data_IF_682465137039
#
_entry.id   IF_682465137039
#
_cell.length_a   1.000
_cell.length_b   1.000
_cell.length_c   1.000
_cell.angle_alpha   90.00
_cell.angle_beta   90.00
_cell.angle_gamma   90.00
#
_symmetry.space_group_name_H-M   'P 1'
#
loop_
_entity.id
_entity.type
_entity.pdbx_description
1 polymer ?
#
# COMPACT_ATOMS: atom_id res chain seq x y z
N UNK A 1 -12.56 -27.29 -16.75
CA UNK A 1 -13.31 -27.05 -15.53
C UNK A 1 -11.30 -26.36 -14.85
N UNK A 2 -11.53 -25.16 -14.97
CA UNK A 2 -10.40 -24.64 -14.10
C UNK A 2 -11.00 -24.01 -12.81
N UNK A 3 -10.13 -24.63 -11.87
CA UNK A 3 -11.07 -24.54 -10.94
C UNK A 3 -10.02 -24.16 -10.16
N UNK A 4 -10.07 -22.40 -9.79
CA UNK A 4 -8.74 -21.63 -8.95
C UNK A 4 -9.13 -21.89 -7.95
N UNK A 5 -7.24 -22.28 -7.77
CA UNK A 5 -6.92 -22.50 -6.22
C UNK A 5 -7.61 -21.88 -4.91
N UNK A 6 -7.88 -22.84 -4.15
CA UNK A 6 -8.60 -22.92 -3.21
C UNK A 6 -7.88 -21.97 -1.33
N UNK A 7 -8.10 -20.45 -1.25
CA UNK A 7 -7.05 -20.12 -0.29
C UNK A 7 -8.06 -19.93 0.76
N UNK A 8 -7.21 -19.67 1.65
CA UNK A 8 -7.33 -19.71 3.07
C UNK A 8 -6.28 -18.24 3.96
N UNK A 9 -6.92 -17.03 4.25
CA UNK A 9 -6.27 -15.77 4.36
C UNK A 9 -6.35 -15.54 5.75
N UNK A 10 -4.78 -15.52 6.00
CA UNK A 10 -4.67 -15.21 8.14
C UNK A 10 -4.05 -13.82 8.37
N UNK A 11 -4.58 -13.63 8.62
CA UNK A 11 -4.82 -12.46 9.02
C UNK A 11 -4.50 -11.54 10.41
N UNK A 12 -3.60 -11.33 11.35
CA UNK A 12 -3.35 -11.32 13.01
C UNK A 12 -3.71 -10.24 13.36
N UNK A 13 -3.80 -8.76 12.61
CA UNK A 13 -4.15 -7.29 12.95
C UNK A 13 -5.36 -7.28 13.72
N UNK A 14 -5.66 -6.20 14.70
CA UNK A 14 -6.86 -5.65 15.12
C UNK A 14 -7.29 -4.43 14.84
N UNK A 15 -6.42 -3.40 14.27
CA UNK A 15 -6.41 -2.44 13.28
C UNK A 15 -6.57 -2.66 11.70
N UNK A 16 -6.73 -1.27 11.07
CA UNK A 16 -6.18 -1.44 9.88
C UNK A 16 -5.36 -0.37 9.12
N UNK A 17 -4.25 -0.95 9.28
CA UNK A 17 -3.15 -0.72 8.48
C UNK A 17 -2.88 -1.05 7.39
N UNK A 18 -1.72 -0.80 6.07
CA UNK A 18 -1.69 -1.15 5.05
C UNK A 18 -1.58 -2.47 4.55
N UNK A 19 -1.29 -3.13 5.15
CA UNK A 19 -0.85 -4.60 4.95
C UNK A 19 -2.21 -5.55 4.94
N UNK A 20 -3.57 -5.01 6.21
CA UNK A 20 -4.65 -5.46 6.52
C UNK A 20 -5.29 -5.01 5.58
N UNK A 21 -5.57 -3.71 5.00
CA UNK A 21 -6.40 -3.33 3.68
C UNK A 21 -6.08 -3.78 2.68
N UNK A 22 -4.96 -3.85 2.48
CA UNK A 22 -4.74 -4.86 1.09
C UNK A 22 -5.18 -6.24 0.87
N UNK A 23 -4.95 -6.66 2.18
CA UNK A 23 -5.60 -8.33 2.55
C UNK A 23 -6.98 -7.95 2.40
N UNK A 24 -7.62 -7.33 3.06
CA UNK A 24 -9.19 -7.10 2.24
C UNK A 24 -9.33 -7.31 1.63
N UNK A 25 -9.00 -6.01 0.91
CA UNK A 25 -8.67 -5.61 -0.77
C UNK A 25 -8.77 -7.44 -1.28
N UNK A 26 -8.21 -7.71 -1.35
CA UNK A 26 -7.59 -9.17 -2.30
C UNK A 26 -8.25 -10.03 -2.06
N UNK A 27 -8.74 -10.53 -0.77
CA UNK A 27 -9.77 -11.12 0.00
C UNK A 27 -11.47 -10.95 -0.84
N UNK A 28 -11.56 -9.84 -1.15
CA UNK A 28 -13.07 -9.50 -1.15
C UNK A 28 -12.84 -9.54 -2.60
N UNK A 29 -12.29 -8.98 -3.59
CA UNK A 29 -12.02 -8.84 -5.23
C UNK A 29 -11.32 -10.36 -5.46
N UNK A 30 -11.00 -11.84 -4.71
CA UNK A 30 -10.91 -12.99 -5.47
C UNK A 30 -12.58 -14.21 -4.94
N UNK A 31 -12.98 -13.01 -3.90
CA UNK A 31 -14.60 -13.77 -3.63
C UNK A 31 -15.33 -13.11 -5.02
N UNK A 32 -15.48 -11.84 -4.97
CA UNK A 32 -16.09 -11.33 -6.63
C UNK A 32 -15.88 -12.18 -8.15
N UNK A 33 -15.06 -12.57 -8.53
CA UNK A 33 -14.33 -13.61 -8.79
C UNK A 33 -15.04 -15.05 -8.74
N UNK A 34 -15.31 -15.61 -7.88
CA UNK A 34 -15.93 -16.81 -7.78
C UNK A 34 -15.41 -17.37 -6.60
N UNK A 35 -13.79 -17.29 -6.90
CA UNK A 35 -12.86 -17.95 -6.14
C UNK A 35 -13.04 -18.35 -4.89
N UNK A 36 -12.42 -19.45 -4.55
CA UNK A 36 -13.02 -20.37 -3.26
C UNK A 36 -11.99 -19.63 -2.48
N UNK A 37 -12.29 -18.58 -1.43
CA UNK A 37 -11.60 -18.20 -0.45
C UNK A 37 -12.36 -17.59 1.15
N UNK A 38 -11.27 -18.38 1.53
CA UNK A 38 -11.78 -17.79 3.01
C UNK A 38 -10.52 -17.38 4.11
N UNK A 39 -11.17 -16.76 5.47
CA UNK A 39 -10.16 -15.35 6.17
C UNK A 39 -9.95 -16.32 7.73
N UNK A 40 -9.20 -16.33 8.15
CA UNK A 40 -9.04 -15.90 9.71
C UNK A 40 -8.61 -14.89 10.17
N UNK A 41 -9.44 -14.78 10.83
CA UNK A 41 -9.39 -12.85 11.17
C UNK A 41 -9.35 -12.86 12.99
N UNK A 42 -9.19 -11.60 13.65
CA UNK A 42 -9.73 -11.78 15.15
C UNK A 42 -11.23 -11.10 14.92
N UNK A 43 -12.10 -12.22 15.70
CA UNK A 43 -13.31 -11.45 15.76
C UNK A 43 -13.56 -9.96 16.43
N UNK A 44 -14.42 -9.54 15.91
CA UNK A 44 -14.77 -8.18 15.99
C UNK A 44 -13.88 -7.68 15.24
N UNK A 45 -12.71 -7.94 14.89
CA UNK A 45 -11.72 -6.88 14.37
C UNK A 45 -12.15 -5.87 12.86
N UNK A 46 -11.66 -4.38 12.72
CA UNK A 46 -11.92 -4.12 11.84
C UNK A 46 -11.50 -4.70 10.45
N UNK A 47 -11.15 -5.75 10.31
CA UNK A 47 -11.14 -6.45 9.14
C UNK A 47 -11.56 -7.56 8.95
N UNK A 48 -12.07 -8.38 10.17
CA UNK A 48 -13.29 -9.06 10.25
C UNK A 48 -14.73 -8.48 9.56
N UNK A 49 -14.83 -7.04 9.97
CA UNK A 49 -16.03 -6.21 9.47
C UNK A 49 -15.82 -5.88 8.15
N UNK A 50 -15.12 -5.50 7.92
CA UNK A 50 -14.39 -5.44 6.56
C UNK A 50 -14.58 -6.29 5.11
N UNK A 51 -14.32 -7.45 5.77
CA UNK A 51 -14.85 -8.71 4.42
C UNK A 51 -16.19 -8.74 4.15
N UNK A 52 -16.27 -8.96 3.18
CA UNK A 52 -17.87 -9.06 2.53
C UNK A 52 -18.33 -10.38 2.75
N UNK A 53 -19.99 -10.56 3.21
CA UNK A 53 -20.55 -11.14 3.76
C UNK A 53 -20.39 -12.99 3.12
N UNK A 54 -20.41 -12.59 1.68
CA UNK A 54 -19.84 -13.86 0.84
C UNK A 54 -18.60 -14.62 0.88
N UNK A 55 -18.20 -13.71 2.25
CA UNK A 55 -16.18 -14.94 2.36
C UNK A 55 -16.28 -15.80 3.78
N UNK A 56 -16.36 -16.98 4.01
CA UNK A 56 -16.41 -17.47 5.10
C UNK A 56 -15.41 -17.02 6.30
N UNK A 57 -15.55 -17.04 7.33
CA UNK A 57 -14.81 -16.52 9.02
C UNK A 57 -14.41 -17.63 9.70
N UNK A 58 -13.49 -17.91 9.73
CA UNK A 58 -12.49 -18.70 11.15
C UNK A 58 -12.19 -17.52 11.70
N UNK A 59 -12.22 -17.43 13.19
CA UNK A 59 -11.62 -16.28 13.95
C UNK A 59 -10.93 -17.53 15.03
N UNK A 60 -9.42 -16.46 15.17
CA UNK A 60 -8.81 -17.18 16.42
C UNK A 60 -8.19 -15.48 16.86
N UNK A 61 -8.07 -15.36 18.49
CA UNK A 61 -7.35 -14.29 18.98
C UNK A 61 -6.02 -13.95 18.85
N UNK A 62 -5.05 -14.72 17.93
CA UNK A 62 -3.76 -13.99 17.35
C UNK A 62 -3.02 -12.71 18.65
N UNK A 63 -2.85 -13.46 19.63
CA UNK A 63 -2.49 -12.27 21.04
C UNK A 63 -1.03 -12.23 20.88
N UNK A 64 -0.17 -13.45 20.62
CA UNK A 64 0.79 -12.71 20.16
C UNK A 64 1.65 -14.44 19.07
N UNK A 65 2.84 -14.20 19.37
CA UNK A 65 3.40 -15.38 18.08
C UNK A 65 3.13 -16.51 18.41
N UNK A 66 3.39 -16.94 19.86
CA UNK A 66 3.45 -18.18 20.42
C UNK A 66 2.27 -18.31 21.01
N UNK A 67 0.89 -17.86 20.65
CA UNK A 67 -0.25 -18.25 21.41
C UNK A 67 -0.92 -19.56 20.27
N UNK A 68 -0.68 -20.52 21.44
CA UNK A 68 -1.17 -22.39 20.96
C UNK A 68 -2.71 -22.45 20.64
N UNK A 69 -3.05 -21.60 21.57
CA UNK A 69 -4.71 -21.81 21.07
C UNK A 69 -5.18 -21.20 19.56
N UNK A 70 -4.29 -20.00 19.21
CA UNK A 70 -4.75 -19.51 18.08
C UNK A 70 -4.29 -20.24 17.13
N UNK A 71 -2.77 -21.16 17.48
CA UNK A 71 -2.30 -21.96 16.60
C UNK A 71 -3.11 -23.24 16.20
N UNK A 72 -4.23 -23.64 16.90
CA UNK A 72 -4.83 -24.49 16.87
C UNK A 72 -5.91 -24.84 16.17
N UNK A 73 -6.75 -23.19 16.57
CA UNK A 73 -7.90 -22.57 15.91
C UNK A 73 -7.62 -22.84 14.05
N UNK A 74 -6.52 -21.94 14.01
CA UNK A 74 -5.90 -22.35 12.81
C UNK A 74 -5.74 -23.40 11.70
N UNK A 75 -5.00 -24.16 12.76
CA UNK A 75 -5.27 -25.52 12.51
C UNK A 75 -6.14 -26.01 11.89
N UNK A 76 -7.71 -26.07 13.10
CA UNK A 76 -9.09 -26.92 12.83
C UNK A 76 -9.67 -26.22 11.62
N UNK A 77 -8.93 -24.63 10.98
CA UNK A 77 -9.80 -23.78 9.91
C UNK A 77 -9.32 -24.05 8.63
N UNK A 78 -8.28 -24.52 9.16
CA UNK A 78 -7.48 -25.21 7.70
C UNK A 78 -7.77 -26.72 7.17
N UNK A 79 -7.95 -27.74 8.00
CA UNK A 79 -8.55 -28.59 7.95
C UNK A 79 -10.16 -29.04 8.00
N UNK A 80 -10.72 -27.44 8.24
CA UNK A 80 -12.25 -27.94 7.44
C UNK A 80 -12.12 -27.16 6.31
N UNK A 81 -11.71 -26.40 5.99
CA UNK A 81 -11.83 -25.51 4.76
C UNK A 81 -10.85 -26.10 3.88
N UNK A 82 -10.09 -26.83 3.94
CA UNK A 82 -8.91 -27.59 2.88
C UNK A 82 -8.30 -26.78 1.87
N UNK A 83 -8.20 -25.76 2.01
CA UNK A 83 -7.19 -25.32 1.15
C UNK A 83 -6.11 -25.28 0.19
N UNK A 84 -6.03 -25.26 -0.75
CA UNK A 84 -4.25 -24.99 -2.12
C UNK A 84 -3.41 -24.23 -1.23
N UNK A 85 -3.33 -23.14 -1.05
CA UNK A 85 -2.69 -22.30 -0.43
C UNK A 85 -2.86 -21.54 1.29
N UNK A 86 -2.45 -21.33 1.73
CA UNK A 86 -2.63 -20.70 3.17
C UNK A 86 -1.77 -19.48 2.75
N UNK A 87 -2.20 -18.49 3.02
CA UNK A 87 -0.98 -17.25 2.82
C UNK A 87 -1.81 -16.29 4.18
N UNK A 88 -0.36 -15.92 4.64
CA UNK A 88 -0.25 -15.16 6.40
C UNK A 88 0.14 -13.90 5.65
N UNK A 89 -0.21 -12.72 6.38
CA UNK A 89 0.13 -11.42 5.67
C UNK A 89 0.39 -10.53 7.98
N UNK A 90 1.87 -10.44 7.34
CA UNK A 90 2.71 -9.88 8.52
C UNK A 90 3.27 -11.21 9.48
N UNK A 91 4.28 -10.30 9.91
CA UNK A 91 4.89 -11.90 10.89
C UNK A 91 4.28 -12.85 12.23
N UNK A 92 3.15 -12.06 12.67
CA UNK A 92 2.73 -12.37 13.61
C UNK A 92 1.79 -13.74 13.22
N UNK A 93 1.39 -13.72 12.44
CA UNK A 93 -0.15 -14.37 11.60
C UNK A 93 1.00 -15.92 11.09
N UNK A 94 2.01 -15.07 10.42
CA UNK A 94 3.33 -16.07 9.80
C UNK A 94 3.83 -16.77 10.59
N UNK A 95 4.28 -16.44 11.84
CA UNK A 95 4.55 -17.11 12.84
C UNK A 95 3.54 -18.87 13.75
N UNK A 96 2.13 -18.08 13.08
CA UNK A 96 1.45 -19.29 14.05
C UNK A 96 0.56 -20.18 12.95
N UNK A 97 1.15 -19.77 11.87
CA UNK A 97 1.29 -21.02 10.93
C UNK A 97 2.27 -21.63 10.63
N UNK A 98 1.91 -22.99 10.89
CA UNK A 98 3.22 -24.16 10.52
C UNK A 98 2.53 -25.07 9.97
N UNK A 99 3.21 -25.42 8.81
CA UNK A 99 2.63 -26.31 7.65
C UNK A 99 4.18 -27.05 6.94
N UNK A 100 4.05 -28.63 6.67
CA UNK A 100 4.73 -29.44 6.23
C UNK A 100 5.45 -28.90 4.79
N UNK A 101 6.69 -28.65 4.59
CA UNK A 101 7.24 -28.49 3.34
C UNK A 101 7.00 -29.56 2.44
N UNK A 102 6.73 -29.21 1.21
CA UNK A 102 6.89 -30.14 0.08
C UNK A 102 5.21 -31.03 -0.19
N UNK A 103 3.77 -30.37 0.85
CA UNK A 103 2.76 -31.17 1.41
C UNK A 103 1.46 -29.93 1.33
N UNK A 104 0.56 -30.28 0.66
CA UNK A 104 -0.81 -29.47 0.60
C UNK A 104 -1.18 -29.10 1.95
N UNK A 105 -1.80 -27.95 2.15
CA UNK A 105 -1.46 -26.75 2.10
C UNK A 105 -0.15 -26.10 1.57
N UNK A 106 0.34 -25.09 0.66
CA UNK A 106 1.41 -24.55 0.88
C UNK A 106 1.24 -22.87 1.43
N UNK A 107 2.19 -23.10 2.01
CA UNK A 107 2.39 -21.59 2.94
C UNK A 107 2.97 -20.44 2.31
N UNK A 108 1.99 -19.73 1.77
CA UNK A 108 2.79 -18.31 0.94
C UNK A 108 2.62 -17.06 2.09
N UNK A 109 3.83 -16.40 2.57
CA UNK A 109 4.19 -15.46 3.27
C UNK A 109 4.17 -14.28 2.53
N UNK A 110 3.25 -13.16 2.73
CA UNK A 110 3.35 -11.65 2.13
C UNK A 110 4.10 -11.32 3.38
N UNK A 111 5.09 -10.52 2.36
CA UNK A 111 5.77 -8.99 3.47
C UNK A 111 5.53 -7.91 2.46
N UNK A 112 4.94 -6.64 3.02
CA UNK A 112 4.90 -5.25 2.63
C UNK A 112 5.93 -4.33 3.66
N UNK A 113 6.95 -4.92 3.30
CA UNK A 113 8.44 -4.32 4.28
C UNK A 113 9.10 -4.89 4.42
N UNK A 114 10.54 -4.40 4.60
CA UNK A 114 11.70 -4.89 5.07
C UNK A 114 11.75 -5.44 6.31
N UNK A 115 11.31 -6.67 6.65
CA UNK A 115 10.97 -6.47 8.22
C UNK A 115 12.53 -8.13 8.20
N UNK A 116 12.50 -8.06 9.50
CA UNK A 116 13.75 -9.48 9.86
C UNK A 116 12.85 -10.40 9.67
N UNK A 117 13.32 -11.71 8.88
CA UNK A 117 12.90 -12.91 8.23
C UNK A 117 12.80 -13.65 9.55
N UNK A 118 13.20 -13.88 10.42
CA UNK A 118 13.04 -14.68 11.78
C UNK A 118 11.51 -15.36 11.64
N UNK A 119 10.69 -14.36 11.71
CA UNK A 119 8.78 -15.22 11.56
C UNK A 119 8.68 -15.61 10.23
N UNK A 120 9.28 -15.84 8.78
CA UNK A 120 9.02 -15.92 7.69
C UNK A 120 9.44 -17.05 7.03
N UNK A 121 11.16 -17.55 7.76
CA UNK A 121 11.96 -18.18 7.06
C UNK A 121 11.46 -19.96 6.91
N UNK A 122 10.19 -19.75 7.92
CA UNK A 122 9.24 -21.27 7.69
C UNK A 122 8.32 -21.43 6.94
N UNK A 123 7.80 -20.51 5.91
CA UNK A 123 6.97 -20.46 4.86
C UNK A 123 7.43 -21.47 3.76
N UNK A 124 7.01 -21.67 2.81
CA UNK A 124 7.33 -22.56 1.56
C UNK A 124 7.30 -21.38 0.54
N UNK A 125 7.08 -20.47 0.36
CA UNK A 125 7.14 -19.21 -0.71
C UNK A 125 6.79 -17.71 0.38
N UNK A 126 7.18 -16.88 -0.70
CA UNK A 126 7.41 -15.59 -0.16
C UNK A 126 6.80 -14.26 -1.31
N UNK A 127 6.09 -13.87 -0.91
CA UNK A 127 5.30 -12.61 -2.12
C UNK A 127 5.76 -11.17 -1.32
N UNK A 128 6.46 -10.74 -1.96
CA UNK A 128 7.15 -8.97 -1.92
C UNK A 128 5.84 -8.00 -2.65
N UNK A 129 5.58 -7.30 -2.22
CA UNK A 129 5.04 -5.79 -3.18
C UNK A 129 5.64 -5.21 -4.22
N UNK A 130 7.11 -5.56 -4.29
CA UNK A 130 8.14 -4.84 -4.92
C UNK A 130 9.45 -5.59 -5.37
N UNK A 131 10.20 -5.12 -6.80
CA UNK A 131 11.43 -6.07 -6.99
C UNK A 131 11.87 -5.56 -5.77
N UNK A 132 12.40 -4.68 -5.29
CA UNK A 132 13.29 -4.27 -4.33
C UNK A 132 13.54 -5.04 -2.83
N UNK A 133 12.01 -5.22 -2.56
CA UNK A 133 11.95 -6.39 -1.61
C UNK A 133 12.03 -8.32 -1.91
N UNK A 134 11.78 -8.17 -3.43
CA UNK A 134 11.95 -9.39 -3.18
C UNK A 134 13.24 -9.65 -3.67
N UNK A 135 13.98 -8.90 -4.21
CA UNK A 135 15.54 -8.82 -4.04
C UNK A 135 16.36 -9.52 -2.77
N UNK A 136 15.87 -8.19 -1.79
CA UNK A 136 15.96 -8.50 -0.60
C UNK A 136 15.53 -9.53 0.45
N UNK A 137 14.55 -10.69 -0.07
CA UNK A 137 14.45 -11.54 0.51
C UNK A 137 15.50 -12.53 0.28
N UNK A 138 15.74 -12.45 -1.26
CA UNK A 138 17.15 -13.33 -1.76
C UNK A 138 18.23 -13.63 -0.97
N UNK A 139 18.49 -11.80 -1.21
CA UNK A 139 19.30 -11.85 -0.07
C UNK A 139 20.05 -11.79 1.52
N UNK A 140 18.39 -12.11 1.82
CA UNK A 140 18.45 -12.25 3.17
C UNK A 140 18.13 -14.19 3.40
N UNK A 141 18.91 -15.10 2.19
CA UNK A 141 19.26 -15.81 1.87
C UNK A 141 17.42 -17.39 1.80
N UNK A 142 16.72 -16.52 1.31
CA UNK A 142 15.39 -17.01 0.81
C UNK A 142 15.71 -17.60 -0.50
N UNK A 143 14.77 -19.13 -0.77
CA UNK A 143 15.52 -19.58 -1.96
C UNK A 143 14.63 -18.46 -3.56
N UNK A 144 15.38 -17.99 -4.29
CA UNK A 144 15.42 -17.29 -5.42
C UNK A 144 13.73 -17.95 -6.12
N UNK A 145 13.68 -19.44 -6.26
CA UNK A 145 12.54 -19.83 -7.26
C UNK A 145 11.43 -20.10 -6.12
N UNK A 146 11.14 -19.44 -5.28
CA UNK A 146 10.35 -19.85 -4.32
C UNK A 146 9.65 -17.89 -4.09
N UNK A 147 10.65 -16.91 -4.18
CA UNK A 147 10.33 -15.70 -4.03
C UNK A 147 9.79 -15.08 -5.09
N UNK A 148 8.93 -14.21 -4.95
CA UNK A 148 7.90 -13.62 -5.72
C UNK A 148 7.33 -12.34 -5.52
N UNK A 149 6.87 -11.52 -6.54
CA UNK A 149 6.41 -10.29 -6.55
C UNK A 149 5.15 -10.08 -7.47
N UNK A 150 4.50 -9.46 -6.48
CA UNK A 150 3.28 -9.01 -6.54
C UNK A 150 2.93 -7.85 -6.10
N UNK A 151 2.63 -6.86 -7.00
CA UNK A 151 2.31 -5.18 -6.48
C UNK A 151 1.25 -5.31 -5.47
N UNK A 152 0.39 -4.16 -5.00
CA UNK A 152 -0.69 -3.64 -4.92
C UNK A 152 -1.23 -3.47 -5.81
N UNK A 153 -2.89 -3.27 -5.82
CA UNK A 153 -3.57 -2.53 -6.75
C UNK A 153 -4.29 -1.22 -6.02
N UNK A 154 -4.94 -0.29 -6.81
CA UNK A 154 -5.76 0.81 -6.77
C UNK A 154 -6.85 0.71 -6.97
N UNK A 155 -8.29 1.11 -6.37
CA UNK A 155 -9.36 1.00 -6.67
C UNK A 155 -9.79 2.49 -7.66
N UNK A 156 -10.27 2.42 -8.85
CA UNK A 156 -10.48 3.75 -9.74
C UNK A 156 -11.13 4.37 -8.30
N UNK A 157 -11.00 5.98 -8.31
CA UNK A 157 -12.02 6.40 -7.71
C UNK A 157 -12.83 6.88 -8.33
N UNK A 158 -14.25 7.14 -7.73
CA UNK A 158 -15.52 8.12 -8.14
C UNK A 158 -14.57 9.33 -8.20
N UNK A 159 -14.78 10.05 -9.76
CA UNK A 159 -14.37 11.60 -10.13
C UNK A 159 -15.45 12.50 -9.67
N UNK A 160 -14.85 13.46 -8.86
CA UNK A 160 -15.54 14.74 -8.06
C UNK A 160 -15.76 15.34 -10.25
N UNK A 161 -17.11 16.02 -9.89
CA UNK A 161 -17.60 16.92 -10.95
C UNK A 161 -16.20 18.19 -10.49
N UNK A 162 -16.88 19.60 -11.35
CA UNK A 162 -16.01 20.82 -11.37
C UNK A 162 -16.80 21.06 -10.22
N UNK A 163 -18.30 20.90 -10.45
CA UNK A 163 -18.69 21.57 -8.55
C UNK A 163 -18.98 21.35 -7.43
N UNK A 164 -18.52 20.09 -7.71
CA UNK A 164 -17.87 19.06 -6.25
C UNK A 164 -16.53 19.12 -5.98
N UNK A 165 -15.40 19.59 -6.76
CA UNK A 165 -14.34 19.96 -6.62
C UNK A 165 -14.34 21.37 -6.08
N UNK A 166 -14.96 22.50 -6.83
CA UNK A 166 -15.18 23.95 -6.38
C UNK A 166 -15.63 23.58 -4.91
N UNK A 167 -16.64 23.13 -4.55
CA UNK A 167 -17.36 23.51 -3.24
C UNK A 167 -16.73 22.50 -2.19
N UNK A 168 -16.03 21.59 -2.29
CA UNK A 168 -15.13 21.13 -1.31
C UNK A 168 -13.89 21.89 -1.08
N UNK A 169 -13.12 23.05 -2.65
CA UNK A 169 -12.16 23.61 -2.35
C UNK A 169 -12.25 24.81 -1.26
N UNK A 170 -14.03 25.48 -1.75
CA UNK A 170 -14.78 26.19 -1.27
C UNK A 170 -14.73 26.31 0.37
N UNK A 171 -15.35 24.80 0.81
CA UNK A 171 -15.43 24.15 1.93
C UNK A 171 -14.09 24.54 2.90
N UNK A 172 -12.87 24.49 2.40
CA UNK A 172 -11.63 24.08 2.85
C UNK A 172 -11.16 25.21 3.28
N UNK A 173 -11.89 26.35 2.61
CA UNK A 173 -10.95 28.00 2.52
C UNK A 173 -9.91 28.08 1.28
N UNK A 174 -9.90 27.15 0.28
CA UNK A 174 -9.32 27.29 -0.71
C UNK A 174 -9.44 27.22 -2.26
N UNK A 175 -10.47 28.29 -2.21
CA UNK A 175 -11.14 29.03 -3.04
C UNK A 175 -9.65 29.93 -3.96
N UNK A 176 -9.90 29.51 -5.26
CA UNK A 176 -8.64 30.31 -6.31
C UNK A 176 -7.19 29.79 -5.48
N UNK A 177 -6.72 29.08 -5.27
CA UNK A 177 -5.44 28.92 -4.20
C UNK A 177 -4.82 27.68 -5.16
N UNK A 178 -3.67 27.73 -5.13
CA UNK A 178 -3.13 26.45 -5.84
C UNK A 178 -3.00 25.31 -4.03
N UNK A 179 -2.88 24.07 -4.40
CA UNK A 179 -2.91 23.17 -3.31
C UNK A 179 -2.30 21.98 -3.55
N UNK A 180 -1.28 22.28 -2.55
CA UNK A 180 -0.22 20.47 -2.38
C UNK A 180 -1.27 19.60 -1.16
N UNK A 181 -0.70 17.95 -1.97
CA UNK A 181 -1.88 17.37 -0.64
C UNK A 181 -0.72 16.80 -0.30
N UNK A 182 -0.14 15.89 0.91
CA UNK A 182 0.29 14.94 1.58
C UNK A 182 -0.73 14.05 2.19
N UNK A 183 -0.66 12.64 1.63
CA UNK A 183 -1.45 11.95 2.47
C UNK A 183 -0.55 10.94 3.23
N UNK A 184 -0.87 10.45 4.39
CA UNK A 184 -0.72 9.34 5.00
C UNK A 184 -0.31 9.17 6.84
N UNK A 185 0.02 8.54 7.40
CA UNK A 185 0.10 8.43 8.67
C UNK A 185 0.88 9.73 9.24
N UNK A 186 0.93 10.26 10.28
CA UNK A 186 2.20 11.43 10.56
C UNK A 186 3.29 10.56 11.74
N UNK A 187 3.60 9.73 10.75
CA UNK A 187 4.77 8.64 11.47
C UNK A 187 6.64 9.45 10.51
N UNK A 188 7.83 9.23 11.67
CA UNK A 188 9.06 9.60 11.27
C UNK A 188 9.36 8.99 9.74
N UNK A 189 8.84 8.20 9.48
CA UNK A 189 9.67 7.64 8.11
C UNK A 189 8.91 8.25 7.01
N UNK A 190 7.80 9.41 6.82
CA UNK A 190 6.87 10.12 6.19
C UNK A 190 7.44 11.05 5.28
N UNK A 191 8.76 11.59 6.47
CA UNK A 191 9.10 12.56 6.08
C UNK A 191 8.60 14.43 5.58
N UNK A 192 7.25 14.27 7.28
CA UNK A 192 6.77 15.02 6.96
C UNK A 192 7.55 16.34 7.52
N UNK A 193 8.52 16.31 8.46
CA UNK A 193 8.63 17.76 8.72
C UNK A 193 9.79 18.32 7.71
N UNK A 194 10.30 17.59 6.73
CA UNK A 194 11.55 18.16 5.30
C UNK A 194 10.08 18.64 4.51
N UNK A 195 8.90 17.55 4.39
CA UNK A 195 7.68 18.64 3.87
C UNK A 195 7.34 19.81 4.15
N UNK A 196 7.08 20.42 5.22
CA UNK A 196 7.06 22.01 6.18
C UNK A 196 7.75 22.65 5.88
N UNK A 197 9.52 22.13 5.90
CA UNK A 197 10.40 22.88 5.36
C UNK A 197 10.60 23.45 4.29
N UNK A 198 10.23 22.59 3.47
CA UNK A 198 10.47 22.97 1.77
C UNK A 198 9.21 23.98 1.43
N UNK A 199 8.00 23.65 2.31
CA UNK A 199 6.82 24.40 1.65
C UNK A 199 6.60 25.69 2.39
N UNK A 200 7.96 25.69 3.48
CA UNK A 200 8.02 27.28 3.59
C UNK A 200 9.18 27.81 2.90
N UNK A 201 9.79 27.43 2.15
CA UNK A 201 10.53 27.86 1.07
C UNK A 201 9.88 28.37 -0.34
N UNK A 202 8.41 27.55 -0.44
CA UNK A 202 7.36 27.85 -1.62
C UNK A 202 7.23 29.44 -1.43
N UNK A 203 7.27 29.99 -2.80
CA UNK A 203 6.49 31.24 -2.77
C UNK A 203 4.76 31.57 -2.82
N UNK A 204 4.39 32.42 -2.14
CA UNK A 204 3.06 32.76 -2.12
C UNK A 204 2.47 34.22 -2.83
N UNK A 205 1.77 33.63 -4.14
CA UNK A 205 1.36 34.92 -4.77
C UNK A 205 -0.06 35.59 -4.64
N UNK A 206 -0.08 36.55 -4.29
CA UNK A 206 -0.99 37.58 -3.42
C UNK A 206 -2.43 36.93 -5.02
N UNK A 207 -3.26 36.72 -4.44
CA UNK A 207 -4.29 36.31 -5.74
C UNK A 207 -4.76 35.10 -6.24
N UNK A 208 -3.47 34.36 -6.23
CA UNK A 208 -3.43 32.89 -5.96
C UNK A 208 -2.19 31.97 -4.80
N UNK A 209 -2.90 31.96 -3.83
CA UNK A 209 -2.05 31.47 -2.54
C UNK A 209 -1.71 29.90 -2.85
N UNK A 210 -0.57 29.32 -2.07
CA UNK A 210 -0.20 28.17 -2.25
C UNK A 210 -0.64 27.54 -0.76
N UNK A 211 -1.31 26.55 -0.51
CA UNK A 211 -1.79 25.89 0.88
C UNK A 211 -1.15 24.50 0.24
N UNK A 212 -1.29 23.89 1.50
CA UNK A 212 -0.76 22.34 1.73
C UNK A 212 -1.87 21.70 3.11
N UNK A 213 -2.34 20.75 1.70
CA UNK A 213 -3.45 19.65 2.81
C UNK A 213 -3.01 18.55 3.23
N UNK A 214 -2.76 18.22 4.47
CA UNK A 214 -2.30 17.19 5.38
C UNK A 214 -3.33 16.25 5.34
N UNK A 215 -3.24 15.04 4.86
CA UNK A 215 -4.22 14.04 5.19
C UNK A 215 -4.15 12.68 6.07
N UNK A 216 -4.08 12.50 6.99
CA UNK A 216 -3.87 11.62 8.37
C UNK A 216 -3.73 12.06 9.37
N UNK A 217 -3.55 10.84 10.24
CA UNK A 217 -2.96 11.53 11.59
C UNK A 217 -1.61 10.33 12.07
N UNK A 218 -1.48 11.01 13.11
CA UNK A 218 -0.47 9.79 13.83
C UNK A 218 0.41 10.48 14.69
N UNK A 219 1.59 9.70 15.23
CA UNK A 219 2.05 10.13 17.00
C UNK A 219 2.82 11.89 16.66
N UNK A 220 2.58 11.79 15.73
CA UNK A 220 3.71 13.30 15.18
C UNK A 220 3.22 14.33 14.99
N UNK A 221 1.66 14.55 15.31
CA UNK A 221 0.57 15.49 15.34
C UNK A 221 1.08 16.65 15.92
N UNK A 222 0.95 16.57 16.93
CA UNK A 222 1.48 17.93 17.79
C UNK A 222 3.04 18.71 17.27
N UNK A 223 3.54 17.59 17.35
CA UNK A 223 5.35 18.02 16.78
C UNK A 223 5.56 18.91 15.54
N UNK A 224 4.20 18.35 14.94
CA UNK A 224 4.30 18.96 13.12
C UNK A 224 3.77 20.12 13.43
N UNK A 225 2.75 20.15 13.99
CA UNK A 225 1.57 21.44 14.12
C UNK A 225 2.62 22.64 14.98
N UNK A 226 3.42 22.00 16.03
CA UNK A 226 4.36 22.64 16.33
C UNK A 226 5.26 23.76 15.42
N UNK A 227 5.93 22.75 15.07
CA UNK A 227 6.88 23.09 13.76
C UNK A 227 6.22 24.09 12.74
N UNK A 228 5.20 23.96 12.50
CA UNK A 228 4.35 24.72 11.26
C UNK A 228 3.97 26.00 11.42
N UNK A 229 3.43 26.46 12.87
CA UNK A 229 3.55 27.49 13.68
C UNK A 229 5.41 28.23 13.82
N UNK A 230 6.19 27.55 14.10
CA UNK A 230 7.39 28.07 14.47
C UNK A 230 7.49 28.50 12.81
N UNK A 231 7.46 27.93 11.18
CA UNK A 231 8.00 28.19 9.99
C UNK A 231 6.83 29.24 9.56
N UNK A 232 6.09 29.86 10.43
CA UNK A 232 4.94 30.76 10.27
C UNK A 232 4.04 29.99 9.10
N UNK A 233 3.79 28.85 8.78
CA UNK A 233 2.96 28.07 7.98
C UNK A 233 1.02 27.77 8.45
N UNK A 234 0.59 28.37 9.65
CA UNK A 234 -0.51 27.87 10.31
C UNK A 234 -1.44 28.56 9.39
N UNK A 235 -1.46 29.31 8.75
CA UNK A 235 -2.70 30.12 7.89
C UNK A 235 -2.87 29.46 6.51
N UNK A 236 -1.64 28.47 6.03
CA UNK A 236 -1.11 27.86 5.03
C UNK A 236 -1.24 26.50 4.75
N UNK A 237 -1.38 25.79 6.11
CA UNK A 237 -1.49 24.50 6.22
C UNK A 237 -2.61 24.05 6.68
N UNK A 238 -3.34 22.83 6.09
CA UNK A 238 -5.13 22.21 6.56
C UNK A 238 -4.73 20.87 7.04
N UNK A 239 -4.96 21.16 8.87
CA UNK A 239 -4.86 19.54 9.12
C UNK A 239 -5.95 18.74 8.86
N UNK A 240 -6.59 17.59 7.83
CA UNK A 240 -7.62 17.26 7.79
C UNK A 240 -7.96 15.88 8.84
N UNK A 241 -7.32 15.33 9.18
CA UNK A 241 -6.83 14.22 10.35
C UNK A 241 -7.13 12.82 9.66
N UNK A 242 -7.53 11.91 10.45
CA UNK A 242 -7.86 10.72 9.62
C UNK A 242 -9.18 10.72 8.20
N UNK A 243 -8.78 10.51 7.02
CA UNK A 243 -9.84 10.78 6.35
C UNK A 243 -10.12 8.95 5.96
N UNK A 244 -11.33 8.36 5.60
CA UNK A 244 -11.73 7.10 5.51
C UNK A 244 -11.48 7.40 3.62
N UNK A 245 -11.89 8.31 2.81
CA UNK A 245 -11.31 8.67 1.61
C UNK A 245 -10.94 9.46 1.37
N UNK A 246 -9.28 9.29 0.82
CA UNK A 246 -8.77 10.00 0.65
C UNK A 246 -8.71 10.69 -0.41
N UNK A 247 -9.55 10.06 -1.49
CA UNK A 247 -9.18 10.16 -3.07
C UNK A 247 -9.66 11.68 -3.43
N UNK A 248 -10.40 12.13 -2.65
CA UNK A 248 -11.08 13.47 -3.05
C UNK A 248 -10.37 14.31 -2.89
N UNK A 249 -9.29 14.44 -1.99
CA UNK A 249 -8.24 15.33 -1.99
C UNK A 249 -7.20 15.55 -2.95
N UNK A 250 -6.53 14.16 -2.99
CA UNK A 250 -5.60 14.12 -4.42
C UNK A 250 -6.58 15.21 -5.44
N UNK A 251 -7.59 14.69 -6.07
CA UNK A 251 -8.52 15.63 -6.59
C UNK A 251 -8.97 16.96 -7.08
N UNK A 252 -8.60 17.59 -5.32
CA UNK A 252 -8.38 19.28 -5.43
C UNK A 252 -7.40 19.66 -5.66
N UNK A 253 -5.85 18.65 -5.65
CA UNK A 253 -4.82 19.35 -5.24
C UNK A 253 -3.85 19.46 -6.71
N UNK A 254 -3.26 20.44 -7.18
CA UNK A 254 -2.44 20.68 -7.64
C UNK A 254 -1.04 19.53 -8.18
N UNK A 255 -0.96 19.27 -7.20
CA UNK A 255 0.61 18.04 -6.60
C UNK A 255 0.34 17.80 -5.46
N UNK A 256 0.75 16.11 -6.06
CA UNK A 256 0.33 15.00 -4.50
C UNK A 256 1.93 14.87 -4.15
N UNK A 257 2.31 15.28 -2.93
CA UNK A 257 3.39 15.01 -2.28
C UNK A 257 3.73 13.82 -1.55
N UNK A 258 4.99 12.67 -1.60
CA UNK A 258 5.29 11.98 -1.32
C UNK A 258 6.46 12.01 -0.32
N UNK A 259 6.80 12.93 0.49
CA UNK A 259 8.09 13.19 1.02
C UNK A 259 8.81 12.54 1.77
N UNK A 260 8.48 10.94 1.98
CA UNK A 260 8.65 9.80 2.93
C UNK A 260 10.25 9.43 2.83
N UNK A 261 10.75 9.69 4.02
CA UNK A 261 12.48 9.26 4.09
C UNK A 261 12.43 7.92 3.88
N UNK A 262 12.00 6.89 3.89
CA UNK A 262 11.32 5.43 4.08
C UNK A 262 10.11 4.97 4.16
N UNK A 263 10.22 3.99 2.68
CA UNK A 263 8.71 3.66 1.76
C UNK A 263 9.06 2.43 0.89
N UNK A 264 8.24 1.67 0.86
CA UNK A 264 8.68 0.16 0.65
C UNK A 264 7.96 -0.09 -0.91
N UNK A 265 6.80 0.61 -0.89
CA UNK A 265 6.19 0.23 -2.33
C UNK A 265 5.39 2.07 -2.76
N UNK A 266 4.76 2.57 -1.68
CA UNK A 266 3.96 4.14 -2.23
C UNK A 266 2.78 3.87 -2.52
N UNK A 267 1.85 3.64 -1.57
CA UNK A 267 0.37 3.52 -2.09
C UNK A 267 0.05 4.80 -2.41
N UNK A 268 0.53 5.74 -1.48
CA UNK A 268 -0.01 7.53 -2.03
C UNK A 268 0.50 7.47 -3.79
N UNK A 269 1.11 7.40 -4.10
CA UNK A 269 1.93 7.71 -5.57
C UNK A 269 1.00 6.59 -6.62
N UNK A 270 0.61 5.26 -6.34
CA UNK A 270 -0.80 4.91 -6.95
C UNK A 270 -2.29 5.27 -6.85
N UNK A 271 -2.41 6.06 -5.70
CA UNK A 271 -3.48 6.69 -5.09
C UNK A 271 -3.68 7.78 -5.81
N UNK A 272 -2.73 8.72 -5.63
CA UNK A 272 -2.14 10.26 -6.34
C UNK A 272 -2.67 9.79 -8.25
N UNK A 273 -2.04 9.03 -8.75
CA UNK A 273 -2.14 8.53 -10.31
C UNK A 273 -3.55 7.83 -10.79
N UNK A 274 -4.05 7.36 -9.76
CA UNK A 274 -5.50 6.73 -10.12
C UNK A 274 -6.61 7.97 -9.98
N UNK A 275 -6.35 8.86 -9.30
CA UNK A 275 -7.01 10.47 -9.28
C UNK A 275 -6.47 10.93 -9.95
N UNK A 276 -5.79 11.20 -10.46
CA UNK A 276 -5.03 11.87 -12.09
C UNK A 276 -4.20 13.03 -11.53
N UNK A 277 -3.56 13.11 -10.43
CA UNK A 277 -2.82 14.30 -9.44
C UNK A 277 -1.08 14.08 -9.98
N UNK A 278 -0.71 15.03 -10.35
CA UNK A 278 0.91 15.15 -10.81
C UNK A 278 1.29 14.58 -9.04
N UNK A 279 2.73 13.88 -9.33
CA UNK A 279 2.97 13.06 -8.19
C UNK A 279 4.70 13.84 -8.22
N UNK A 280 4.68 14.28 -7.09
CA UNK A 280 6.40 14.65 -6.53
C UNK A 280 6.77 13.42 -5.07
N UNK A 281 7.44 13.18 -5.47
CA UNK A 281 8.06 12.65 -4.73
C UNK A 281 9.76 12.63 -4.08
N UNK A 282 10.10 11.79 -2.98
CA UNK A 282 11.24 11.41 -2.25
C UNK A 282 12.03 10.06 -3.26
N UNK A 283 13.38 10.21 -3.48
CA UNK A 283 13.69 9.68 -4.18
C UNK A 283 13.93 8.13 -2.96
N UNK A 284 13.02 7.60 -2.18
CA UNK A 284 13.08 6.76 -1.71
C UNK A 284 13.07 5.37 -2.57
N UNK A 285 12.84 4.28 -1.77
CA UNK A 285 13.15 2.94 -2.63
C UNK A 285 11.98 2.42 -3.24
N UNK A 286 10.80 2.84 -2.80
CA UNK A 286 9.71 2.15 -3.29
C UNK A 286 9.03 3.29 -4.33
N UNK A 287 9.28 4.66 -4.10
CA UNK A 287 9.55 5.23 -5.33
C UNK A 287 9.61 5.02 -6.34
N UNK A 288 11.40 4.66 -6.34
CA UNK A 288 12.49 4.41 -7.20
C UNK A 288 11.89 3.34 -7.99
N UNK A 289 11.07 2.67 -7.49
CA UNK A 289 10.59 1.60 -8.79
C UNK A 289 9.40 1.62 -9.32
N UNK A 290 8.50 2.67 -8.74
CA UNK A 290 7.33 3.29 -9.52
C UNK A 290 7.82 4.40 -10.30
N UNK A 291 8.01 5.52 -10.25
CA UNK A 291 8.33 6.75 -10.68
C UNK A 291 9.48 6.42 -12.17
N UNK A 292 9.42 7.21 -12.97
CA UNK A 292 10.41 7.46 -13.66
C UNK A 292 10.24 9.10 -13.92
N UNK A 293 11.56 9.99 -13.75
CA UNK A 293 11.68 11.03 -13.11
C UNK A 293 11.65 11.82 -14.58
N UNK A 294 10.45 12.94 -14.35
CA UNK A 294 10.12 13.71 -15.65
C UNK A 294 9.15 13.09 -16.75
N UNK A 295 9.10 12.16 -16.18
CA UNK A 295 8.04 11.30 -17.34
C UNK A 295 6.76 11.04 -16.23
N UNK A 296 6.69 10.55 -15.35
CA UNK A 296 5.06 10.01 -14.87
C UNK A 296 5.03 10.91 -13.44
N UNK A 297 6.29 11.57 -12.93
CA UNK A 297 6.03 12.38 -12.14
C UNK A 297 7.01 12.86 -11.98
N UNK A 298 8.04 14.05 -10.66
CA UNK A 298 9.20 14.03 -10.16
C UNK A 298 10.04 14.29 -9.19
N UNK A 299 10.94 13.37 -9.10
CA UNK A 299 11.62 12.68 -8.36
C UNK A 299 12.85 14.08 -7.38
N UNK A 300 12.42 14.08 -5.92
CA UNK A 300 13.48 14.96 -5.20
C UNK A 300 14.53 14.29 -4.46
N UNK A 301 15.37 14.71 -4.08
CA UNK A 301 16.91 14.53 -3.35
C UNK A 301 15.85 13.87 -2.22
N UNK A 302 16.55 12.79 -1.32
CA UNK A 302 15.85 11.80 0.26
C UNK A 302 16.81 13.12 0.66
N UNK A 303 15.77 13.22 2.41
CA UNK A 303 16.18 14.51 3.23
C UNK A 303 16.65 15.56 3.09
N UNK A 304 16.55 16.15 1.76
CA UNK A 304 17.12 17.57 1.63
C UNK A 304 15.74 18.39 1.10
N UNK A 305 15.06 19.33 2.16
CA UNK A 305 14.55 20.36 1.81
C UNK A 305 14.23 20.91 0.85
N UNK A 306 15.20 21.64 0.77
CA UNK A 306 16.18 22.45 -0.12
C UNK A 306 15.42 22.27 -1.35
N UNK A 307 16.24 20.75 -1.96
CA UNK A 307 16.14 19.97 -3.15
C UNK A 307 14.67 19.92 -3.28
N UNK A 308 13.70 19.39 -2.11
CA UNK A 308 12.18 19.00 -2.23
C UNK A 308 11.54 20.27 -2.97
N UNK A 309 12.09 21.54 -2.39
CA UNK A 309 11.39 22.43 -2.60
C UNK A 309 11.94 22.99 -4.22
N UNK A 310 12.68 22.95 -4.44
CA UNK A 310 13.07 22.93 -5.62
C UNK A 310 12.01 22.31 -6.89
N UNK A 311 11.83 21.00 -6.85
CA UNK A 311 11.56 19.80 -7.33
C UNK A 311 9.34 20.30 -7.55
N UNK A 312 8.96 20.99 -6.09
CA UNK A 312 7.61 21.44 -5.60
C UNK A 312 7.32 22.77 -6.64
N UNK A 313 8.59 23.66 -6.70
CA UNK A 313 8.32 25.13 -7.20
C UNK A 313 8.47 24.55 -8.84
N UNK A 314 9.43 23.63 -9.52
CA UNK A 314 9.15 23.03 -10.51
C UNK A 314 7.43 22.40 -11.40
N UNK A 315 7.15 21.93 -10.20
CA UNK A 315 6.15 20.83 -10.30
C UNK A 315 4.91 21.59 -10.58
N UNK A 316 5.23 22.76 -9.75
CA UNK A 316 4.10 24.00 -10.06
C UNK A 316 4.17 24.78 -11.10
N UNK A 317 5.47 24.81 -11.51
CA UNK A 317 5.46 25.72 -12.86
C UNK A 317 5.64 25.12 -14.49
N UNK A 318 5.38 23.82 -13.96
CA UNK A 318 5.19 23.04 -15.37
C UNK A 318 3.91 23.66 -16.27
N UNK A 319 4.69 23.75 -17.67
CA UNK A 319 3.30 24.15 -18.90
C UNK A 319 2.59 23.37 -18.92
N UNK A 320 0.94 23.54 -19.27
CA UNK A 320 0.12 22.61 -19.03
C UNK A 320 0.00 21.41 -20.10
N UNK A 321 0.87 21.05 -21.28
CA UNK A 321 1.02 20.27 -22.29
C UNK A 321 2.15 19.47 -21.09
N UNK A 322 2.68 19.53 -20.47
CA UNK A 322 3.99 18.88 -19.77
C UNK A 322 3.45 17.97 -18.74
N UNK A 323 2.68 19.24 -18.16
CA UNK A 323 1.93 18.49 -17.01
C UNK A 323 1.01 17.51 -16.84
N UNK A 324 0.19 17.43 -17.83
CA UNK A 324 -0.99 16.81 -18.41
C UNK A 324 -0.43 15.09 -19.31
N UNK A 325 0.88 15.74 -19.96
CA UNK A 325 1.43 14.33 -20.36
C UNK A 325 1.94 13.49 -18.99
N UNK A 326 2.31 13.90 -18.09
CA UNK A 326 3.01 13.23 -16.55
C UNK A 326 1.81 12.54 -15.79
N UNK A 327 0.59 13.54 -15.75
CA UNK A 327 -0.55 12.68 -15.02
C UNK A 327 -1.33 11.55 -16.06
N UNK A 328 -1.06 11.67 -17.02
CA UNK A 328 -1.37 10.69 -18.34
C UNK A 328 -0.87 9.42 -18.13
N UNK A 329 1.00 9.66 -18.15
CA UNK A 329 1.58 8.68 -17.79
C UNK A 329 1.34 8.18 -16.85
N UNK A 330 1.27 8.26 -15.75
CA UNK A 330 0.94 8.04 -14.40
C UNK A 330 -0.35 7.33 -14.49
N UNK A 331 -1.26 7.62 -14.83
CA UNK A 331 -2.79 6.86 -15.14
C UNK A 331 -2.37 5.79 -16.15
N UNK A 332 -1.71 5.61 -16.98
CA UNK A 332 -1.44 4.72 -17.64
C UNK A 332 -1.12 3.49 -17.28
N UNK A 333 0.53 3.61 -15.97
CA UNK A 333 0.88 2.86 -15.55
C UNK A 333 -0.38 2.35 -14.33
N UNK A 334 -1.19 2.60 -14.25
CA UNK A 334 -1.97 2.66 -13.19
C UNK A 334 -3.49 1.35 -13.84
N UNK A 335 -3.62 1.90 -15.03
CA UNK A 335 -4.30 0.57 -16.10
C UNK A 335 -3.90 -0.48 -16.33
N UNK A 336 -2.18 -0.41 -16.46
CA UNK A 336 -1.51 -1.53 -17.10
C UNK A 336 -1.12 -2.43 -15.73
N UNK A 337 -0.75 -1.97 -14.94
CA UNK A 337 0.40 -2.71 -13.87
C UNK A 337 -0.87 -2.44 -12.53
N UNK A 338 -1.34 -1.87 -12.05
CA UNK A 338 -2.05 -1.30 -10.93
C UNK A 338 -3.52 -1.86 -10.62
N UNK A 339 -4.09 -2.20 -11.72
CA UNK A 339 -5.43 -2.22 -12.01
C UNK A 339 -6.27 -3.69 -10.61
N UNK A 340 -7.11 -3.49 -10.06
CA UNK A 340 -7.98 -5.03 -9.35
C UNK A 340 -7.21 -6.05 -10.18
N UNK A 341 -8.13 -6.07 -11.64
CA UNK A 341 -7.77 -6.83 -12.50
C UNK A 341 -6.46 -7.66 -12.47
N UNK A 342 -5.33 -6.78 -13.12
CA UNK A 342 -4.31 -7.33 -13.01
C UNK A 342 -3.52 -8.07 -12.18
N UNK A 343 -3.80 -7.65 -10.77
CA UNK A 343 -2.93 -7.76 -9.63
C UNK A 343 -3.83 -9.01 -9.20
N UNK A 344 -5.37 -9.13 -8.87
CA UNK A 344 -6.36 -10.54 -8.66
C UNK A 344 -5.50 -11.37 -9.53
N UNK A 345 -5.19 -11.50 -10.93
CA UNK A 345 -4.58 -12.41 -12.27
C UNK A 345 -3.07 -13.21 -11.42
N UNK A 346 -2.76 -12.14 -11.36
CA UNK A 346 -0.94 -12.55 -10.75
C UNK A 346 -1.17 -13.13 -9.26
N UNK A 347 -1.93 -13.29 -8.81
CA UNK A 347 -2.12 -13.79 -7.66
C UNK A 347 -2.83 -15.27 -8.01
N UNK A 348 -3.82 -14.93 -8.61
CA UNK A 348 -4.13 -16.44 -9.35
C UNK A 348 -3.57 -17.41 -10.04
N UNK A 349 -2.65 -16.60 -10.81
CA UNK A 349 -1.33 -17.43 -11.38
C UNK A 349 -0.53 -17.81 -10.60
N UNK A 350 -0.18 -17.10 -9.56
CA UNK A 350 0.73 -17.42 -8.56
C UNK A 350 0.08 -19.00 -7.93
N UNK A 351 -1.17 -18.70 -7.05
CA UNK A 351 -1.69 -19.90 -6.25
C UNK A 351 -1.74 -20.96 -6.80
N UNK A 352 -1.78 -20.87 -8.59
CA UNK A 352 -1.79 -22.13 -9.36
C UNK A 352 -0.71 -22.95 -9.80
N UNK A 353 0.33 -22.07 -9.74
CA UNK A 353 1.54 -22.57 -10.14
C UNK A 353 2.19 -23.09 -8.66
N UNK A 354 2.13 -22.77 -7.19
CA UNK A 354 2.10 -23.21 -6.36
C UNK A 354 1.69 -24.24 -5.75
N UNK A 355 0.57 -24.02 -6.53
CA UNK A 355 -0.26 -25.78 -5.75
C UNK A 355 0.44 -27.00 -6.89
N UNK A 356 0.50 -26.70 -8.33
CA UNK A 356 0.74 -27.65 -9.19
C UNK A 356 2.41 -28.45 -9.49
N UNK A 357 3.54 -27.00 -8.34
CA UNK A 357 4.59 -27.57 -7.91
C UNK A 357 4.49 -28.83 -6.82
N UNK A 358 3.78 -28.34 -6.07
CA UNK A 358 3.31 -29.69 -4.72
C UNK A 358 2.87 -31.38 -4.90
N UNK A 359 2.20 -30.64 -5.97
CA UNK A 359 1.72 -32.32 -6.78
C UNK A 359 2.93 -33.08 -7.41
N UNK A 360 3.77 -32.06 -8.12
CA UNK A 360 5.09 -33.29 -8.94
C UNK A 360 6.18 -33.21 -7.41
N UNK A 361 6.01 -34.04 -6.99
CA UNK A 361 7.05 -34.30 -5.63
C UNK A 361 8.62 -34.13 -5.78
N UNK A 362 9.69 -34.29 -5.41
CA UNK A 362 10.85 -34.46 -6.24
C UNK A 362 10.95 -35.91 -6.65
N UNK A 363 11.25 -35.99 -8.31
CA UNK A 363 11.55 -37.41 -8.05
C UNK A 363 12.71 -37.47 -7.63
N UNK A 364 12.40 -39.33 -6.47
CA UNK A 364 13.54 -39.65 -5.60
C UNK A 364 14.38 -40.36 -7.21
N UNK A 365 15.60 -39.27 -7.83
CA UNK A 365 16.54 -40.39 -8.62
C UNK A 365 17.49 -40.91 -7.81
N UNK A 366 16.97 -42.16 -7.34
CA UNK A 366 17.66 -43.17 -6.62
C UNK A 366 18.97 -43.25 -7.61
N UNK A 367 20.06 -42.93 -7.58
CA UNK A 367 21.81 -43.51 -7.17
C UNK A 367 22.45 -43.32 -6.40
#
# INVERSE_FOLDING_TARGET
MDTHPKSLHVIGGKGSGGAERFAVRLINALARRGGAVAAVTVAGGEVARALAPAVPQFHAPMAGGWDLWSRWRIQCAIAAWQPDIVQTYMGRATRLVRLTPGRHPVHLARLGGFYTLRAYRHAHAWVGNTRGLGQYLVEQGLPESQVHVVGNFVDPPARLDEHERATLKASLGLAGSRVLVGVGRLHPYKGWADLLHAFARLPSEPGRPLHLVMVGDGPLRNELEALCRELGLADRVHWLGWQNDPGRYYQLADVSVCASVYETLGNVILEAWANRTLVVSTRAQGPLELMRDAENGLLAPLGDPAGLAGVLQRALDLAPDARAAMIEAGAEDIRQHYTEAAIVDAYVDLYTRLRDQTGKGPGFDSR
#
